data_IF_367506026441
#
_entry.id   IF_367506026441
#
_cell.length_a   1.000
_cell.length_b   1.000
_cell.length_c   1.000
_cell.angle_alpha   90.00
_cell.angle_beta   90.00
_cell.angle_gamma   90.00
#
_symmetry.space_group_name_H-M   'P 1'
#
loop_
_entity.id
_entity.type
_entity.pdbx_description
1 polymer ?
#
# COMPACT_ATOMS: atom_id res chain seq x y z
N UNK A 1 -20.55 65.08 -6.03
CA UNK A 1 -21.20 66.15 -4.98
C UNK A 1 -21.09 65.40 -3.30
N UNK A 2 -19.61 66.14 -2.99
CA UNK A 2 -19.69 66.26 -1.66
C UNK A 2 -20.65 66.79 -0.90
N UNK A 3 -20.58 66.17 0.25
CA UNK A 3 -21.20 66.79 1.82
C UNK A 3 -20.73 66.15 3.20
N UNK A 4 -19.66 66.26 3.19
CA UNK A 4 -19.17 65.94 4.91
C UNK A 4 -20.01 66.44 6.02
N UNK A 5 -20.84 66.05 6.93
CA UNK A 5 -20.61 66.98 8.73
C UNK A 5 -20.29 65.49 9.66
N UNK A 6 -20.06 66.48 10.66
CA UNK A 6 -19.12 65.62 11.68
C UNK A 6 -19.68 65.44 12.92
N UNK A 7 -19.54 64.83 13.97
CA UNK A 7 -19.37 64.14 14.74
C UNK A 7 -20.87 64.74 16.09
N UNK A 8 -20.60 64.14 17.12
CA UNK A 8 -21.39 64.51 18.54
C UNK A 8 -20.85 63.19 19.73
N UNK A 9 -20.21 63.42 20.73
CA UNK A 9 -20.13 62.49 21.45
C UNK A 9 -20.86 62.98 22.97
N UNK A 10 -21.40 62.21 23.47
CA UNK A 10 -21.58 61.96 24.92
C UNK A 10 -21.71 61.01 25.84
N UNK A 11 -20.89 61.01 26.93
CA UNK A 11 -19.96 60.41 27.92
C UNK A 11 -21.74 60.63 28.77
N UNK A 12 -22.16 59.57 29.53
CA UNK A 12 -22.81 59.55 30.81
C UNK A 12 -22.21 58.24 31.51
N UNK A 13 -21.70 58.76 32.89
CA UNK A 13 -20.75 58.06 33.85
C UNK A 13 -21.99 57.84 34.72
N UNK A 14 -22.17 57.15 35.93
CA UNK A 14 -22.70 56.46 36.67
C UNK A 14 -23.36 55.04 37.02
N UNK A 15 -22.98 54.46 37.77
CA UNK A 15 -22.05 53.75 39.10
C UNK A 15 -21.81 52.61 39.65
N UNK A 16 -21.14 52.27 40.33
CA UNK A 16 -20.59 51.31 41.01
C UNK A 16 -21.60 50.21 41.68
N UNK A 17 -21.23 49.30 41.48
CA UNK A 17 -21.55 48.36 42.93
C UNK A 17 -20.93 46.88 42.94
N UNK A 18 -19.84 46.55 43.30
CA UNK A 18 -19.30 45.08 42.97
C UNK A 18 -19.88 44.00 43.65
N UNK A 19 -19.65 42.82 42.55
CA UNK A 19 -19.20 41.37 43.59
C UNK A 19 -18.70 40.76 42.00
N UNK A 20 -17.72 39.72 42.74
CA UNK A 20 -16.98 38.15 42.16
C UNK A 20 -16.45 38.65 40.54
N UNK A 21 -14.97 38.39 40.65
CA UNK A 21 -14.25 38.17 39.52
C UNK A 21 -15.16 36.84 39.06
N UNK A 22 -16.11 36.51 37.88
CA UNK A 22 -16.00 35.38 37.06
C UNK A 22 -15.11 35.41 35.91
N UNK A 23 -14.34 34.46 36.77
CA UNK A 23 -13.36 33.57 35.64
C UNK A 23 -13.96 33.26 34.42
N UNK A 24 -13.90 33.60 33.15
CA UNK A 24 -14.47 32.81 32.03
C UNK A 24 -14.57 31.40 32.09
N UNK A 25 -15.39 30.75 32.28
CA UNK A 25 -15.85 29.22 31.89
C UNK A 25 -15.33 28.97 30.45
N UNK A 26 -14.35 27.93 30.48
CA UNK A 26 -14.22 27.44 29.18
C UNK A 26 -15.62 26.58 29.08
N UNK A 27 -15.68 27.36 27.61
CA UNK A 27 -16.60 26.43 26.70
C UNK A 27 -16.85 25.21 26.31
N UNK A 28 -17.43 23.80 27.41
CA UNK A 28 -17.36 22.75 26.49
C UNK A 28 -16.98 22.39 25.11
N UNK A 29 -16.02 21.65 24.59
CA UNK A 29 -15.34 21.86 23.30
C UNK A 29 -16.42 20.31 22.87
N UNK A 30 -16.94 21.03 21.64
CA UNK A 30 -17.66 19.94 20.72
C UNK A 30 -16.95 18.64 21.08
N UNK A 31 -17.49 17.27 20.85
CA UNK A 31 -17.18 16.54 21.04
C UNK A 31 -15.77 15.95 19.55
N UNK A 32 -14.77 15.97 19.42
CA UNK A 32 -13.67 15.53 18.08
C UNK A 32 -14.18 15.38 16.78
N UNK A 33 -13.66 16.97 16.69
CA UNK A 33 -12.89 16.91 15.46
C UNK A 33 -11.71 15.96 15.56
N UNK A 34 -12.79 14.59 14.84
CA UNK A 34 -11.88 13.11 14.60
C UNK A 34 -10.91 14.15 13.45
N UNK A 35 -9.65 13.74 13.91
CA UNK A 35 -8.01 14.46 12.81
C UNK A 35 -8.73 13.35 11.99
N UNK A 36 -8.76 13.73 10.70
CA UNK A 36 -8.96 13.16 9.40
C UNK A 36 -7.90 11.88 9.53
N UNK A 37 -7.66 10.55 9.52
CA UNK A 37 -6.93 9.85 9.63
C UNK A 37 -5.65 9.97 8.72
N UNK A 38 -4.70 10.72 9.25
CA UNK A 38 -3.33 10.41 8.09
C UNK A 38 -3.60 10.16 6.76
N UNK A 39 -3.22 10.64 5.78
CA UNK A 39 -3.50 9.76 4.55
C UNK A 39 -2.58 7.96 4.73
N UNK A 40 -3.96 6.99 4.81
CA UNK A 40 -3.34 5.77 5.29
C UNK A 40 -1.99 5.73 3.81
N UNK A 41 -1.05 5.58 4.64
CA UNK A 41 0.52 5.55 4.15
C UNK A 41 0.39 4.68 2.71
N UNK A 42 0.49 4.99 1.85
CA UNK A 42 0.37 4.92 0.43
C UNK A 42 1.25 3.22 0.45
N UNK A 43 0.55 2.67 0.43
CA UNK A 43 1.47 0.43 0.96
C UNK A 43 1.07 -0.20 -0.44
N UNK A 44 2.23 -0.58 -1.06
CA UNK A 44 2.45 -1.32 -1.93
C UNK A 44 2.97 -2.93 -2.05
N UNK A 45 2.75 -3.71 -2.87
CA UNK A 45 3.53 -5.31 -2.79
C UNK A 45 5.20 -4.64 -3.03
N UNK A 46 5.15 -3.69 -4.29
CA UNK A 46 6.45 -3.12 -4.64
C UNK A 46 6.40 -1.85 -5.19
N UNK A 47 7.08 -0.94 -5.15
CA UNK A 47 8.42 -1.35 -4.43
C UNK A 47 8.10 -0.30 -3.00
N UNK A 48 6.90 -0.66 -2.53
CA UNK A 48 6.47 0.52 -1.88
C UNK A 48 6.22 -0.14 -0.22
N UNK A 49 6.86 -1.37 -0.04
CA UNK A 49 7.22 -2.39 0.50
C UNK A 49 7.19 -1.90 2.50
N UNK A 50 7.35 -0.40 2.78
CA UNK A 50 7.45 0.05 4.02
C UNK A 50 6.65 1.14 3.45
N UNK A 51 5.83 2.06 4.22
CA UNK A 51 5.16 3.34 4.76
C UNK A 51 6.17 4.57 4.10
N UNK A 52 6.93 4.53 3.71
CA UNK A 52 8.02 5.77 2.93
C UNK A 52 7.84 6.50 1.70
N UNK A 53 6.16 6.63 1.64
CA UNK A 53 5.69 7.34 -0.02
C UNK A 53 6.04 8.57 0.02
N UNK A 54 6.10 9.12 0.90
CA UNK A 54 6.50 11.04 0.97
C UNK A 54 7.98 11.10 0.70
N UNK A 55 8.88 9.92 0.99
CA UNK A 55 10.43 10.03 0.09
C UNK A 55 10.69 9.57 -0.99
N UNK A 56 9.49 8.96 -1.49
CA UNK A 56 9.66 8.40 -2.63
C UNK A 56 9.14 9.27 -3.73
N UNK A 57 7.86 10.09 -3.00
CA UNK A 57 7.40 11.14 -3.97
C UNK A 57 8.29 12.24 -4.44
N UNK A 58 9.53 12.57 -3.57
CA UNK A 58 10.12 13.42 -4.16
C UNK A 58 11.87 13.11 -4.97
N UNK A 59 11.64 12.04 -5.14
CA UNK A 59 12.78 11.38 -5.25
C UNK A 59 12.19 10.96 -6.99
N UNK A 60 11.08 10.47 -7.21
CA UNK A 60 9.95 10.39 -8.36
C UNK A 60 9.68 11.84 -9.07
N UNK A 61 9.44 12.91 -8.02
CA UNK A 61 9.52 14.18 -8.97
C UNK A 61 10.84 14.18 -9.45
N UNK A 62 11.45 14.46 -8.71
CA UNK A 62 13.07 14.77 -9.74
C UNK A 62 13.71 13.69 -10.12
N UNK A 63 12.84 12.96 -10.99
CA UNK A 63 13.00 11.66 -12.55
C UNK A 63 13.78 10.45 -12.13
N UNK A 64 13.52 9.94 -10.64
CA UNK A 64 13.54 8.55 -10.34
C UNK A 64 12.82 7.91 -11.04
N UNK A 65 13.20 6.56 -11.46
CA UNK A 65 12.13 5.27 -11.79
C UNK A 65 11.01 6.03 -12.73
N UNK A 66 11.61 6.40 -13.70
CA UNK A 66 10.51 6.62 -15.25
C UNK A 66 9.58 5.71 -15.33
N UNK A 67 9.76 4.53 -15.52
CA UNK A 67 8.59 3.73 -15.07
C UNK A 67 7.49 3.52 -14.65
N UNK A 68 7.65 4.27 -13.27
CA UNK A 68 6.62 4.48 -12.42
C UNK A 68 5.39 5.80 -13.21
N UNK A 69 5.91 6.54 -14.14
CA UNK A 69 4.87 7.35 -15.01
C UNK A 69 3.38 6.49 -15.68
N UNK A 70 4.19 5.43 -15.87
CA UNK A 70 2.36 4.16 -16.62
C UNK A 70 2.48 3.38 -16.18
N UNK A 71 1.51 2.50 -16.05
CA UNK A 71 1.33 1.58 -15.34
C UNK A 71 1.69 0.46 -16.50
N UNK A 72 1.81 -0.14 -17.96
CA UNK A 72 2.28 -0.73 -17.94
C UNK A 72 3.62 -1.23 -18.09
N UNK A 73 4.51 0.34 -18.02
CA UNK A 73 5.87 0.39 -17.80
C UNK A 73 6.38 -0.16 -16.14
N UNK A 74 5.03 -0.22 -15.68
CA UNK A 74 5.28 -0.44 -13.83
C UNK A 74 5.31 -1.74 -14.24
N UNK A 75 3.74 -2.50 -14.24
CA UNK A 75 4.25 -3.90 -14.48
C UNK A 75 5.32 -4.25 -15.14
N UNK A 76 5.42 -4.01 -16.33
CA UNK A 76 6.97 -4.77 -16.76
C UNK A 76 7.92 -4.47 -15.64
N UNK A 77 8.36 -3.39 -14.94
CA UNK A 77 9.64 -2.98 -14.18
C UNK A 77 9.02 -4.17 -13.33
N UNK A 78 8.23 -4.80 -12.39
CA UNK A 78 7.85 -5.85 -11.60
C UNK A 78 8.24 -7.24 -12.39
N UNK A 79 7.60 -6.87 -13.16
CA UNK A 79 8.17 -8.90 -14.23
C UNK A 79 10.05 -8.83 -14.05
N UNK A 80 10.21 -7.27 -14.42
CA UNK A 80 12.12 -7.80 -14.53
C UNK A 80 12.64 -7.96 -13.42
N UNK A 81 12.18 -7.15 -12.35
CA UNK A 81 12.97 -6.94 -10.80
C UNK A 81 12.53 -7.97 -10.03
N UNK A 82 11.15 -8.61 -9.97
CA UNK A 82 10.68 -9.58 -8.87
C UNK A 82 10.15 -10.52 -9.42
N UNK A 83 9.72 -11.02 -10.65
CA UNK A 83 10.39 -12.30 -11.47
C UNK A 83 11.61 -12.82 -11.55
N UNK A 84 12.17 -11.92 -12.38
CA UNK A 84 13.41 -11.93 -12.71
C UNK A 84 13.53 -12.35 -14.68
N UNK A 85 12.28 -11.60 -15.08
CA UNK A 85 12.00 -12.19 -16.47
C UNK A 85 13.11 -11.39 -17.63
N UNK A 86 13.85 -11.63 -18.36
CA UNK A 86 14.64 -10.92 -19.32
C UNK A 86 13.82 -9.57 -19.95
N UNK A 87 13.28 -10.46 -21.08
CA UNK A 87 12.07 -9.12 -21.75
C UNK A 87 11.08 -9.73 -21.90
N UNK A 88 9.95 -9.39 -20.75
CA UNK A 88 8.79 -9.47 -20.42
C UNK A 88 7.86 -8.91 -21.75
N UNK A 89 6.53 -9.21 -21.87
CA UNK A 89 5.87 -8.77 -22.98
C UNK A 89 4.47 -8.62 -22.11
N UNK A 90 3.80 -7.14 -23.21
CA UNK A 90 2.47 -6.73 -22.41
C UNK A 90 1.05 -7.59 -23.25
N UNK A 91 0.32 -8.12 -22.40
CA UNK A 91 -0.86 -8.68 -22.68
C UNK A 91 -1.79 -7.88 -22.80
N UNK A 92 -2.99 -8.36 -22.04
CA UNK A 92 -4.01 -7.14 -21.90
C UNK A 92 -4.22 -6.33 -20.74
N UNK A 93 -4.31 -5.60 -21.44
CA UNK A 93 -4.52 -4.23 -20.56
C UNK A 93 -5.85 -3.61 -20.02
N UNK A 94 -6.36 -3.49 -18.96
CA UNK A 94 -7.63 -3.25 -18.32
C UNK A 94 -7.55 -2.40 -17.12
N UNK A 95 -8.44 -1.13 -17.79
CA UNK A 95 -8.67 -0.24 -16.68
C UNK A 95 -9.97 -0.94 -15.37
N UNK A 96 -9.55 -0.42 -14.31
CA UNK A 96 -10.43 -0.93 -12.89
C UNK A 96 -10.68 -0.20 -12.07
N UNK A 97 -11.82 -0.38 -11.27
CA UNK A 97 -12.74 0.61 -10.84
C UNK A 97 -11.68 1.37 -9.78
N UNK A 98 -12.03 2.34 -9.15
CA UNK A 98 -10.92 2.37 -8.07
C UNK A 98 -9.87 3.67 -8.53
N UNK A 99 -9.09 3.49 -10.17
CA UNK A 99 -8.02 3.88 -10.25
C UNK A 99 -7.16 2.94 -10.96
N UNK A 100 -7.38 1.47 -10.48
CA UNK A 100 -6.46 0.67 -10.81
C UNK A 100 -6.36 0.28 -12.41
N UNK A 101 -5.41 0.05 -12.41
CA UNK A 101 -5.36 -1.01 -13.74
C UNK A 101 -4.38 -1.91 -13.34
N UNK A 102 -5.44 -3.06 -14.50
CA UNK A 102 -4.87 -4.68 -14.65
C UNK A 102 -4.00 -4.67 -15.51
N UNK A 103 -2.37 -5.10 -15.93
CA UNK A 103 -1.99 -5.41 -16.57
C UNK A 103 -1.40 -7.04 -16.97
N UNK A 104 -1.66 -8.13 -17.69
CA UNK A 104 -0.96 -9.12 -17.67
C UNK A 104 0.19 -8.87 -18.29
N UNK A 105 0.93 -9.56 -17.73
CA UNK A 105 2.80 -9.69 -18.64
C UNK A 105 2.67 -11.17 -18.62
N UNK A 106 3.67 -11.39 -19.55
CA UNK A 106 3.97 -12.73 -20.41
C UNK A 106 5.41 -12.82 -20.56
N UNK A 107 6.32 -13.70 -19.48
CA UNK A 107 7.56 -13.77 -19.66
C UNK A 107 8.14 -14.29 -21.40
N UNK A 108 7.46 -14.64 -22.07
CA UNK A 108 7.39 -14.84 -23.50
C UNK A 108 6.28 -14.87 -24.49
N UNK A 109 5.88 -15.00 -25.59
CA UNK A 109 4.97 -15.11 -26.66
C UNK A 109 4.29 -16.63 -26.13
N UNK A 110 2.98 -16.24 -25.86
CA UNK A 110 2.24 -17.23 -25.58
C UNK A 110 2.89 -18.45 -24.22
N UNK A 111 3.65 -17.83 -23.44
CA UNK A 111 3.99 -18.25 -22.26
C UNK A 111 3.44 -18.06 -21.05
N UNK A 112 3.62 -18.18 -19.90
CA UNK A 112 3.27 -18.04 -18.89
C UNK A 112 3.46 -16.73 -18.21
N UNK A 113 2.09 -16.36 -18.19
CA UNK A 113 1.18 -15.11 -17.98
C UNK A 113 0.94 -14.77 -16.21
N UNK A 114 1.25 -13.34 -16.06
CA UNK A 114 0.89 -12.93 -14.38
C UNK A 114 0.42 -12.03 -14.79
N UNK A 115 -1.07 -11.66 -13.78
CA UNK A 115 -1.48 -10.41 -14.14
C UNK A 115 -1.35 -9.87 -12.75
N UNK A 116 -0.58 -8.55 -13.11
CA UNK A 116 -0.25 -7.47 -12.14
C UNK A 116 -1.38 -6.07 -12.24
N UNK A 117 -2.05 -6.01 -10.96
CA UNK A 117 -2.40 -4.83 -10.67
C UNK A 117 -1.49 -3.38 -10.33
N UNK A 118 -2.01 -2.61 -10.68
CA UNK A 118 -1.33 -1.29 -10.31
C UNK A 118 -1.92 -0.06 -10.28
N UNK A 119 -1.72 0.56 -8.93
CA UNK A 119 -2.50 1.79 -8.84
C UNK A 119 -1.39 3.30 -8.50
N UNK A 120 -2.16 4.43 -8.31
CA UNK A 120 -1.16 5.53 -8.22
C UNK A 120 -1.37 5.88 -6.62
N UNK A 121 -0.15 5.15 -6.43
CA UNK A 121 -0.50 5.07 -4.76
C UNK A 121 0.58 6.53 -4.45
N UNK A 122 1.67 6.65 -5.06
CA UNK A 122 2.38 7.98 -4.37
C UNK A 122 2.30 9.04 -5.02
N UNK A 123 1.63 9.82 -4.14
CA UNK A 123 1.39 11.36 -4.39
C UNK A 123 0.03 11.73 -5.57
N UNK A 124 -0.48 10.42 -5.52
CA UNK A 124 -1.78 10.57 -6.50
C UNK A 124 -1.36 10.63 -8.05
N UNK A 125 0.03 10.13 -8.17
CA UNK A 125 0.14 10.02 -9.61
C UNK A 125 1.41 9.40 -9.98
N UNK A 126 1.86 8.23 -9.11
CA UNK A 126 3.00 7.11 -9.32
C UNK A 126 2.51 5.64 -9.31
N UNK A 127 2.75 4.95 -10.50
CA UNK A 127 2.22 3.97 -9.86
C UNK A 127 3.20 2.69 -9.47
N UNK A 128 2.19 2.28 -8.50
CA UNK A 128 2.63 1.21 -7.83
C UNK A 128 2.14 -0.31 -7.88
N UNK A 129 2.80 -1.55 -7.81
CA UNK A 129 1.80 -2.97 -7.35
C UNK A 129 1.41 -2.98 -6.57
N UNK A 130 0.08 -3.17 -6.26
CA UNK A 130 -0.87 -3.36 -5.57
C UNK A 130 -1.08 -4.64 -5.32
N UNK A 131 -1.58 -5.48 -6.64
CA UNK A 131 -1.37 -6.72 -6.13
C UNK A 131 -0.46 -7.68 -7.70
N UNK A 132 -0.61 -8.75 -7.69
CA UNK A 132 0.04 -9.26 -8.51
C UNK A 132 -0.14 -11.33 -8.44
N UNK A 133 -0.84 -11.75 -9.32
CA UNK A 133 -0.63 -13.23 -9.45
C UNK A 133 -1.09 -13.83 -10.77
N UNK A 134 -0.75 -15.36 -10.58
CA UNK A 134 -1.16 -16.21 -11.88
C UNK A 134 -2.07 -16.50 -12.42
N UNK A 135 -2.24 -16.42 -13.87
CA UNK A 135 -3.19 -17.38 -14.58
C UNK A 135 -2.76 -18.83 -14.57
N UNK A 136 -4.08 -19.15 -14.33
CA UNK A 136 -5.21 -19.15 -13.16
C UNK A 136 -4.74 -18.33 -12.49
N UNK A 137 -5.93 -18.04 -11.66
CA UNK A 137 -6.06 -17.08 -10.08
C UNK A 137 -5.69 -18.48 -9.49
N UNK A 138 -4.98 -18.24 -8.13
CA UNK A 138 -4.25 -19.15 -6.86
C UNK A 138 -4.87 -18.23 -5.54
N UNK A 139 -5.70 -19.12 -4.89
CA UNK A 139 -6.71 -19.03 -3.78
C UNK A 139 -5.83 -19.27 -2.28
N UNK A 140 -4.63 -18.27 -2.14
CA UNK A 140 -3.97 -18.92 -1.00
C UNK A 140 -4.66 -18.87 0.50
N UNK A 141 -4.63 -19.56 1.67
CA UNK A 141 -5.53 -18.57 2.41
C UNK A 141 -4.09 -18.52 3.55
N UNK A 142 -4.33 -17.71 4.29
CA UNK A 142 -3.36 -16.51 5.11
C UNK A 142 -4.21 -15.61 6.55
N UNK A 143 -3.47 -16.43 7.46
CA UNK A 143 -3.91 -16.02 8.60
C UNK A 143 -2.49 -15.11 9.46
N UNK A 144 -2.80 -13.78 9.57
CA UNK A 144 -1.74 -13.47 11.21
C UNK A 144 -2.59 -13.01 12.24
N UNK A 145 -1.90 -13.82 13.50
CA UNK A 145 -2.25 -13.77 14.48
C UNK A 145 -1.17 -13.75 15.44
N UNK A 146 -1.58 -12.58 16.48
CA UNK A 146 -0.14 -11.93 17.02
C UNK A 146 0.81 -11.81 16.26
N UNK A 147 2.15 -12.32 16.70
CA UNK A 147 3.27 -12.46 15.80
C UNK A 147 3.77 -13.57 15.11
N UNK A 148 2.63 -14.04 14.65
CA UNK A 148 2.60 -15.66 14.03
C UNK A 148 1.49 -15.19 12.37
N UNK A 149 2.52 -15.17 11.35
CA UNK A 149 2.08 -15.51 10.11
C UNK A 149 1.93 -16.64 9.91
N UNK A 150 0.85 -17.35 8.83
CA UNK A 150 0.74 -18.87 8.25
C UNK A 150 0.21 -18.35 6.94
N UNK A 151 0.55 -19.51 6.03
CA UNK A 151 0.62 -19.47 4.53
C UNK A 151 0.43 -20.80 4.38
N UNK A 152 -1.06 -21.33 3.41
CA UNK A 152 -0.86 -22.43 2.76
C UNK A 152 -1.43 -21.44 1.40
N UNK A 153 -0.93 -22.97 0.42
CA UNK A 153 -0.79 -22.38 -1.21
C UNK A 153 -0.22 -23.48 -1.71
N UNK A 154 -0.47 -23.94 -3.10
CA UNK A 154 -0.40 -25.17 -3.69
C UNK A 154 0.56 -24.62 -4.56
N UNK A 155 1.99 -26.03 -4.95
CA UNK A 155 3.23 -25.80 -5.26
C UNK A 155 2.25 -25.76 -6.79
N UNK A 156 1.48 -26.33 -7.22
CA UNK A 156 1.19 -26.98 -8.11
C UNK A 156 2.20 -27.33 -9.28
N UNK A 157 2.69 -26.83 -10.50
CA UNK A 157 3.99 -27.62 -11.19
C UNK A 157 4.78 -27.16 -10.60
N UNK A 158 5.25 -26.11 -9.58
CA UNK A 158 6.25 -26.18 -8.92
C UNK A 158 7.50 -26.33 -8.32
N UNK A 159 8.86 -26.60 -8.73
CA UNK A 159 9.80 -27.41 -8.26
C UNK A 159 9.76 -26.97 -7.14
N UNK A 160 9.94 -25.95 -6.01
CA UNK A 160 9.94 -25.11 -5.08
C UNK A 160 9.43 -23.77 -5.39
N UNK A 161 9.03 -23.02 -3.79
CA UNK A 161 8.67 -21.51 -3.47
C UNK A 161 9.88 -20.52 -3.01
N UNK A 162 9.83 -19.24 -3.35
CA UNK A 162 10.11 -18.35 -2.03
C UNK A 162 8.80 -17.52 -1.67
N UNK A 163 8.81 -17.92 -0.41
CA UNK A 163 7.60 -17.00 0.20
C UNK A 163 8.56 -15.75 0.61
N UNK A 164 8.29 -14.66 0.61
CA UNK A 164 8.74 -13.45 0.87
C UNK A 164 7.36 -12.68 2.22
N UNK A 165 7.91 -12.53 3.16
CA UNK A 165 6.97 -11.82 4.19
C UNK A 165 7.38 -10.45 4.38
N UNK A 166 6.86 -9.03 4.73
CA UNK A 166 7.32 -8.01 4.86
C UNK A 166 6.03 -7.07 5.54
N UNK A 167 6.78 -6.62 6.66
CA UNK A 167 6.28 -5.73 7.60
C UNK A 167 7.20 -4.47 8.36
N UNK A 168 6.91 -3.18 7.43
CA UNK A 168 8.13 -2.10 7.82
C UNK A 168 9.30 -2.83 7.65
N UNK A 169 9.95 -2.54 8.82
CA UNK A 169 11.34 -2.94 8.37
C UNK A 169 11.71 -4.27 8.77
N UNK A 170 10.70 -5.23 8.69
CA UNK A 170 10.43 -6.41 9.31
C UNK A 170 10.70 -7.02 7.77
N UNK A 171 11.47 -8.39 7.32
CA UNK A 171 11.75 -9.05 5.86
C UNK A 171 11.97 -10.31 6.23
N UNK A 172 11.15 -11.35 5.98
CA UNK A 172 11.39 -12.73 6.55
C UNK A 172 11.17 -13.35 4.46
N UNK A 173 12.33 -14.27 4.48
CA UNK A 173 12.52 -14.88 3.32
C UNK A 173 12.28 -15.97 3.51
N UNK A 174 11.74 -17.04 2.73
CA UNK A 174 11.74 -18.46 3.41
C UNK A 174 11.57 -19.53 1.44
N UNK A 175 12.62 -20.27 1.68
CA UNK A 175 12.19 -21.75 0.68
C UNK A 175 11.72 -22.53 1.00
N UNK A 176 10.38 -23.01 -0.03
CA UNK A 176 9.57 -23.84 0.41
C UNK A 176 10.08 -24.91 -0.65
N UNK A 177 9.76 -26.19 -0.49
CA UNK A 177 10.40 -27.13 -1.12
C UNK A 177 8.86 -28.33 -1.45
N UNK A 178 7.89 -28.17 -0.10
CA UNK A 178 6.93 -29.28 -0.23
C UNK A 178 5.89 -28.30 0.11
N UNK A 179 4.48 -28.32 -0.19
CA UNK A 179 3.16 -27.40 -0.44
C UNK A 179 2.96 -27.77 1.23
N UNK A 180 1.67 -26.96 1.57
CA UNK A 180 1.36 -27.01 2.95
C UNK A 180 1.65 -25.78 3.93
N UNK A 181 0.84 -25.92 4.48
CA UNK A 181 1.20 -24.53 5.89
C UNK A 181 2.32 -24.18 5.98
N UNK A 182 3.30 -22.82 5.65
CA UNK A 182 4.19 -22.26 5.96
C UNK A 182 4.07 -21.26 6.63
N UNK A 183 4.84 -21.55 8.30
CA UNK A 183 4.16 -20.66 9.59
C UNK A 183 5.44 -20.37 9.98
N UNK A 184 5.48 -18.92 10.19
CA UNK A 184 6.66 -17.75 10.40
C UNK A 184 6.58 -17.34 11.46
N UNK A 185 7.29 -16.78 12.37
CA UNK A 185 7.19 -15.99 13.61
C UNK A 185 7.86 -14.48 13.06
N UNK A 186 7.21 -13.65 13.20
CA UNK A 186 7.13 -12.39 12.90
C UNK A 186 7.72 -11.15 13.77
N UNK A 187 8.70 -12.51 14.97
CA UNK A 187 8.81 -11.65 16.23
C UNK A 187 8.26 -10.89 17.27
N UNK A 188 7.35 -9.98 16.77
CA UNK A 188 6.39 -9.06 17.31
C UNK A 188 4.94 -8.93 16.73
N UNK A 189 4.05 -8.70 17.30
CA UNK A 189 2.60 -8.34 16.43
C UNK A 189 2.75 -7.23 15.54
N UNK A 190 1.94 -7.26 14.40
CA UNK A 190 2.24 -6.07 13.27
C UNK A 190 2.14 -5.23 13.47
N UNK A 191 2.77 -3.84 13.74
CA UNK A 191 1.41 -2.59 13.88
C UNK A 191 1.53 -1.40 12.93
N UNK A 192 1.84 -1.88 11.76
CA UNK A 192 1.91 -1.17 10.19
C UNK A 192 1.63 -2.64 8.90
N UNK A 193 1.07 -1.66 8.20
CA UNK A 193 0.53 -2.91 7.09
C UNK A 193 1.50 -3.75 6.33
N UNK A 194 1.86 -4.51 5.62
CA UNK A 194 2.60 -5.41 5.50
C UNK A 194 2.21 -6.25 3.92
N UNK A 195 3.04 -6.61 3.06
CA UNK A 195 2.83 -8.03 1.79
C UNK A 195 3.51 -9.19 2.03
N UNK A 196 2.69 -10.42 1.37
CA UNK A 196 3.40 -11.35 1.30
C UNK A 196 3.63 -11.97 -0.18
N UNK A 197 4.32 -12.38 -0.61
CA UNK A 197 4.49 -12.60 -2.42
C UNK A 197 5.25 -13.95 -2.29
N UNK A 198 4.53 -15.23 -3.03
CA UNK A 198 4.93 -16.39 -3.39
C UNK A 198 5.75 -16.33 -4.84
N UNK A 199 6.81 -16.72 -4.92
CA UNK A 199 7.31 -16.94 -6.68
C UNK A 199 7.42 -18.46 -6.61
N UNK A 200 6.86 -18.99 -7.36
CA UNK A 200 6.61 -20.05 -8.03
C UNK A 200 7.89 -20.36 -8.80
N UNK A 201 8.46 -21.40 -8.67
CA UNK A 201 9.62 -21.68 -9.11
C UNK A 201 9.75 -22.93 -10.38
N UNK A 202 10.43 -22.92 -11.42
CA UNK A 202 10.27 -24.19 -11.96
C UNK A 202 11.82 -25.07 -11.94
N UNK A 203 11.52 -26.46 -12.23
CA UNK A 203 12.82 -27.27 -12.02
C UNK A 203 14.28 -26.51 -12.85
N UNK A 204 14.12 -25.54 -13.32
CA UNK A 204 15.43 -24.66 -13.64
C UNK A 204 16.04 -23.48 -12.26
N UNK A 205 14.83 -23.25 -11.67
CA UNK A 205 14.64 -22.39 -10.64
C UNK A 205 14.28 -21.25 -11.41
N UNK A 206 13.64 -20.91 -12.35
CA UNK A 206 13.24 -19.71 -12.80
C UNK A 206 11.30 -19.82 -11.91
N UNK A 207 11.55 -18.12 -11.87
CA UNK A 207 9.85 -18.00 -11.81
C UNK A 207 8.99 -17.78 -12.96
N UNK A 208 8.16 -18.93 -12.83
CA UNK A 208 7.09 -18.77 -13.97
C UNK A 208 5.49 -18.19 -13.86
N UNK A 209 5.43 -18.36 -12.10
CA UNK A 209 4.13 -17.89 -11.58
C UNK A 209 4.09 -17.24 -10.07
N UNK A 210 3.80 -16.37 -9.94
CA UNK A 210 3.89 -15.56 -8.86
C UNK A 210 1.85 -15.20 -8.00
N UNK A 211 2.30 -15.21 -6.47
CA UNK A 211 1.16 -15.13 -6.10
C UNK A 211 1.35 -14.03 -4.51
N UNK A 212 0.31 -13.11 -4.50
CA UNK A 212 0.61 -11.79 -3.30
C UNK A 212 -0.56 -11.46 -2.77
N UNK A 213 -0.45 -10.42 -2.02
CA UNK A 213 -1.60 -9.65 -1.45
C UNK A 213 -0.92 -9.05 -0.28
N UNK A 214 -1.90 -7.58 -0.31
CA UNK A 214 -1.61 -6.78 0.83
C UNK A 214 -2.28 -7.54 2.27
N UNK A 215 -1.43 -7.17 3.27
CA UNK A 215 -1.89 -7.53 5.00
C UNK A 215 -2.19 -5.98 5.15
N UNK A 216 -3.00 -6.23 6.19
CA UNK A 216 -3.24 -4.99 6.66
C UNK A 216 -2.56 -5.12 8.32
N UNK A 217 -2.10 -4.44 9.21
CA UNK A 217 -1.51 -3.75 10.62
C UNK A 217 -2.81 -5.39 11.18
N UNK A 218 -1.89 -5.63 12.05
CA UNK A 218 -2.40 -6.41 13.24
C UNK A 218 -3.64 -8.05 12.95
N UNK A 219 -4.20 -8.61 13.63
CA UNK A 219 -4.58 -9.96 13.03
C UNK A 219 -5.09 -9.75 12.02
N UNK A 220 -5.16 -10.97 11.22
CA UNK A 220 -5.69 -10.96 9.63
C UNK A 220 -6.18 -12.27 9.21
N UNK A 221 -7.40 -12.86 8.50
CA UNK A 221 -7.37 -14.09 8.17
C UNK A 221 -7.87 -13.79 6.98
N UNK A 222 -7.37 -14.13 5.54
CA UNK A 222 -8.27 -14.37 4.19
C UNK A 222 -8.20 -15.72 3.85
N UNK A 223 -9.04 -16.17 2.65
CA UNK A 223 -9.26 -17.58 1.50
C UNK A 223 -10.04 -17.85 1.41
#
# INVERSE_FOLDING_TARGET
MTTTVRWLWAAGLCALLGLAACRPQPVPGSPGEEGSPAPAAAFAIWPEGTPEAAAAAERLAAGADPWRGDPVETALAFAREVLGWGEPEVGRVEEQPMGLTLVEVRREPGGPAVSVRVGQLVGDRWWSVDNAWGSPEHDPTVWVRDRVFELAFDLEDARNATVVVEYGDLRIEREVEHGGPLRLDLGESPHVPGYFLVLLRDGRGAVFDVVSSRLPAGDFAAG
#
